data_IF_912375050979
#
_entry.id   IF_912375050979
#
_cell.length_a   1.000
_cell.length_b   1.000
_cell.length_c   1.000
_cell.angle_alpha   90.00
_cell.angle_beta   90.00
_cell.angle_gamma   90.00
#
_symmetry.space_group_name_H-M   'P 1'
#
loop_
_entity.id
_entity.type
_entity.pdbx_description
1 polymer ?
#
# COMPACT_ATOMS: atom_id res chain seq x y z
N UNK A 1 15.79 43.55 -6.58
CA UNK A 1 16.70 42.99 -6.23
C UNK A 1 17.27 41.95 -7.08
N UNK A 2 18.60 41.21 -6.66
CA UNK A 2 19.10 40.37 -7.26
C UNK A 2 18.18 39.03 -8.11
N UNK A 3 17.59 38.05 -7.28
CA UNK A 3 16.06 37.38 -7.68
C UNK A 3 15.19 38.16 -8.73
N UNK A 4 14.99 38.95 -8.44
CA UNK A 4 13.99 40.02 -9.53
C UNK A 4 14.95 40.11 -10.72
N UNK A 5 16.18 40.71 -10.82
CA UNK A 5 16.94 40.85 -11.92
C UNK A 5 16.93 39.79 -12.80
N UNK A 6 17.20 38.57 -11.82
CA UNK A 6 17.88 37.33 -12.48
C UNK A 6 16.57 36.53 -13.28
N UNK A 7 15.02 36.62 -12.50
CA UNK A 7 14.26 36.55 -13.46
C UNK A 7 13.13 36.92 -14.28
N UNK A 8 13.71 38.38 -14.30
CA UNK A 8 13.30 39.36 -15.36
C UNK A 8 13.29 39.17 -16.78
N UNK A 9 12.16 39.03 -17.41
CA UNK A 9 12.88 38.99 -18.73
C UNK A 9 11.81 39.88 -19.59
N UNK A 10 12.76 40.60 -20.68
CA UNK A 10 12.67 42.02 -21.40
C UNK A 10 12.01 43.35 -19.97
N UNK A 11 12.61 43.32 -18.89
CA UNK A 11 12.07 44.10 -17.94
C UNK A 11 10.78 44.04 -17.12
N UNK A 12 10.34 43.14 -17.23
CA UNK A 12 9.18 42.63 -16.70
C UNK A 12 9.16 40.80 -15.73
N UNK A 13 8.91 41.04 -14.93
CA UNK A 13 8.68 40.18 -13.55
C UNK A 13 8.10 38.76 -14.27
N UNK A 14 8.15 37.79 -14.41
CA UNK A 14 7.51 36.63 -15.17
C UNK A 14 6.77 35.99 -13.83
N UNK A 15 5.32 35.61 -14.16
CA UNK A 15 4.29 34.92 -13.13
C UNK A 15 5.04 33.57 -12.85
N UNK A 16 5.47 33.59 -11.30
CA UNK A 16 6.74 33.04 -10.24
C UNK A 16 5.58 32.47 -9.51
N UNK A 17 6.01 31.03 -8.89
CA UNK A 17 5.36 29.93 -8.44
C UNK A 17 6.51 29.70 -7.07
N UNK A 18 6.44 30.01 -5.98
CA UNK A 18 6.99 30.02 -4.37
C UNK A 18 6.60 28.50 -4.28
N UNK A 19 7.19 27.94 -3.77
CA UNK A 19 6.76 26.35 -2.94
C UNK A 19 7.50 26.16 -2.04
N UNK A 20 6.89 25.98 -0.82
CA UNK A 20 7.25 26.08 0.77
C UNK A 20 6.85 24.70 1.13
N UNK A 21 7.73 23.80 0.99
CA UNK A 21 7.69 22.21 1.16
C UNK A 21 7.72 22.15 2.55
N UNK A 22 7.08 21.30 3.30
CA UNK A 22 6.99 21.00 5.05
C UNK A 22 6.92 22.45 5.94
N UNK A 23 6.35 23.56 5.80
CA UNK A 23 6.27 24.52 6.53
C UNK A 23 5.90 24.36 7.75
N UNK A 24 5.75 23.27 8.02
CA UNK A 24 5.14 22.98 9.86
C UNK A 24 6.35 22.11 9.97
N UNK A 25 7.45 21.92 9.74
CA UNK A 25 8.87 21.66 10.19
C UNK A 25 9.65 22.52 10.24
N UNK A 26 9.40 23.62 9.75
CA UNK A 26 10.28 25.07 9.78
C UNK A 26 9.85 25.77 10.61
N UNK A 27 8.20 25.78 10.97
CA UNK A 27 7.67 26.63 12.26
C UNK A 27 7.65 25.83 13.52
N UNK A 28 7.59 24.47 13.53
CA UNK A 28 7.55 23.74 15.05
C UNK A 28 6.37 24.39 15.90
N UNK A 29 7.13 24.45 17.33
CA UNK A 29 6.25 25.44 17.92
C UNK A 29 6.59 26.80 17.97
N UNK A 30 7.40 27.15 17.08
CA UNK A 30 7.80 28.53 17.24
C UNK A 30 7.07 29.65 16.80
N UNK A 31 6.45 30.57 17.43
CA UNK A 31 5.13 31.47 17.17
C UNK A 31 5.97 32.73 16.03
N UNK A 32 7.60 32.82 16.41
CA UNK A 32 8.25 33.98 15.64
C UNK A 32 8.74 33.63 14.32
N UNK A 33 8.53 32.20 14.24
CA UNK A 33 9.07 31.68 12.39
C UNK A 33 7.69 31.70 11.84
N UNK A 34 6.45 31.40 12.52
CA UNK A 34 5.20 31.68 11.86
C UNK A 34 4.60 33.08 11.38
N UNK A 35 4.77 34.11 12.06
CA UNK A 35 5.12 34.90 11.84
C UNK A 35 5.80 35.74 10.62
N UNK A 36 7.05 35.40 10.58
CA UNK A 36 8.45 35.48 9.75
C UNK A 36 7.30 35.25 8.11
N UNK A 37 6.90 34.03 8.42
CA UNK A 37 6.61 32.81 7.05
C UNK A 37 5.53 34.01 6.67
N UNK A 38 4.22 34.23 7.34
CA UNK A 38 3.38 35.13 6.89
C UNK A 38 3.79 36.44 6.73
N UNK A 39 4.38 37.10 7.39
CA UNK A 39 4.72 38.58 6.44
C UNK A 39 5.89 38.61 5.39
N UNK A 40 6.74 37.72 5.20
CA UNK A 40 7.59 37.50 3.65
C UNK A 40 6.86 37.35 2.53
N UNK A 41 5.10 36.57 2.92
CA UNK A 41 4.23 36.14 1.81
C UNK A 41 3.43 37.26 1.71
N UNK A 42 3.03 37.88 2.73
CA UNK A 42 1.91 38.97 2.36
C UNK A 42 2.69 40.53 1.95
N UNK A 43 4.25 40.42 2.15
CA UNK A 43 5.01 41.45 1.61
C UNK A 43 5.25 41.40 -0.07
N UNK A 44 5.81 39.84 -0.36
CA UNK A 44 6.10 39.50 -1.28
C UNK A 44 4.55 39.57 -2.18
N UNK A 45 3.74 39.23 -2.25
CA UNK A 45 2.53 39.12 -2.85
C UNK A 45 1.80 40.74 -2.85
N UNK A 46 2.10 41.91 -2.03
CA UNK A 46 1.76 42.97 -2.50
C UNK A 46 2.84 43.71 -3.22
N UNK A 47 4.08 43.33 -2.98
CA UNK A 47 5.22 44.17 -3.75
C UNK A 47 5.15 43.77 -4.98
N UNK A 48 5.35 42.38 -5.61
CA UNK A 48 4.85 41.80 -7.10
C UNK A 48 3.35 41.58 -7.66
N UNK A 49 2.31 42.34 -6.83
CA UNK A 49 0.85 42.92 -7.62
C UNK A 49 0.70 41.37 -8.07
N UNK A 50 0.48 40.65 -7.30
CA UNK A 50 -0.41 39.26 -7.82
C UNK A 50 0.69 38.11 -8.99
N UNK A 51 1.49 38.59 -9.13
CA UNK A 51 2.42 37.66 -10.34
C UNK A 51 3.51 36.71 -9.34
N UNK A 52 3.44 36.69 -7.70
CA UNK A 52 3.52 35.32 -7.10
C UNK A 52 2.36 34.66 -6.69
N UNK A 53 2.74 33.44 -7.11
CA UNK A 53 1.57 32.49 -6.34
C UNK A 53 3.12 31.60 -5.12
N UNK A 54 2.24 31.45 -4.08
CA UNK A 54 2.53 30.92 -3.34
C UNK A 54 1.89 29.14 -2.58
N UNK A 55 2.56 28.62 -2.15
CA UNK A 55 1.91 27.31 -2.47
C UNK A 55 2.87 26.35 -0.98
N UNK A 56 2.26 26.46 -0.08
CA UNK A 56 2.48 25.78 1.21
C UNK A 56 2.20 24.21 1.30
N UNK A 57 2.86 23.24 1.26
CA UNK A 57 2.68 21.96 1.54
C UNK A 57 2.64 21.35 3.19
N UNK A 58 1.89 20.58 4.01
CA UNK A 58 2.30 19.97 5.01
C UNK A 58 1.51 19.30 5.02
N UNK A 59 1.88 18.59 6.63
CA UNK A 59 1.64 16.77 6.71
C UNK A 59 -0.26 16.99 7.48
N UNK A 60 -0.56 16.42 7.65
CA UNK A 60 -2.19 16.45 8.17
C UNK A 60 -2.67 16.62 9.51
N UNK A 61 -1.30 16.62 10.18
CA UNK A 61 -0.92 17.25 11.96
C UNK A 61 -0.83 18.50 12.21
N UNK A 62 -1.15 19.23 11.18
CA UNK A 62 -1.34 20.66 10.83
C UNK A 62 -2.38 21.46 11.73
N UNK A 63 -3.34 20.79 11.76
CA UNK A 63 -4.48 21.21 12.56
C UNK A 63 -4.55 21.41 13.84
N UNK A 64 -3.06 21.11 14.64
CA UNK A 64 -3.22 20.68 16.06
C UNK A 64 -2.49 22.02 16.43
N UNK A 65 -2.30 22.93 16.00
CA UNK A 65 -1.30 24.40 16.30
C UNK A 65 -2.01 25.30 15.88
N UNK A 66 -2.87 26.40 17.08
CA UNK A 66 -2.53 27.86 16.83
C UNK A 66 -2.02 28.22 15.53
N UNK A 67 -0.87 28.54 15.78
CA UNK A 67 0.46 28.94 14.55
C UNK A 67 0.36 28.69 13.65
N UNK A 68 -0.18 27.37 13.25
CA UNK A 68 -0.48 26.80 12.07
C UNK A 68 -1.80 26.99 11.44
N UNK A 69 -2.66 27.02 12.14
CA UNK A 69 -4.55 27.65 12.49
C UNK A 69 -3.90 29.12 11.44
N UNK A 70 -3.20 30.05 12.08
CA UNK A 70 -3.40 31.31 11.75
C UNK A 70 -2.54 31.37 10.16
N UNK A 71 -1.40 30.75 10.15
CA UNK A 71 -1.04 30.82 8.61
C UNK A 71 -1.66 30.22 7.51
N UNK A 72 -2.66 28.60 7.99
CA UNK A 72 -3.53 28.21 7.27
C UNK A 72 -4.00 29.46 6.75
N UNK A 73 -5.32 30.45 7.39
CA UNK A 73 -5.58 31.71 7.01
C UNK A 73 -5.23 32.85 6.26
N UNK A 74 -3.92 32.64 5.81
CA UNK A 74 -3.34 33.15 4.64
C UNK A 74 -3.27 32.53 3.49
N UNK A 75 -3.77 31.45 3.38
CA UNK A 75 -3.82 30.88 2.47
C UNK A 75 -5.02 30.10 1.92
N UNK A 76 -5.94 30.89 1.32
CA UNK A 76 -7.37 31.01 0.72
C UNK A 76 -7.62 29.65 0.65
N UNK A 77 -6.91 28.49 -0.31
CA UNK A 77 -7.53 27.65 -1.23
C UNK A 77 -6.63 26.17 -0.67
N UNK A 78 -6.73 25.69 0.25
CA UNK A 78 -6.45 24.85 1.19
C UNK A 78 -7.16 23.63 0.38
N UNK A 79 -5.94 22.71 -0.29
CA UNK A 79 -5.99 21.15 -0.89
C UNK A 79 -5.57 20.24 -0.28
N UNK A 80 -6.33 19.22 0.66
CA UNK A 80 -6.46 18.19 1.38
C UNK A 80 -6.20 16.91 0.09
N UNK A 81 -5.62 16.25 0.30
CA UNK A 81 -5.18 14.91 -0.31
C UNK A 81 -5.76 13.86 0.27
N UNK A 82 -6.18 13.03 -0.15
CA UNK A 82 -7.28 12.31 0.37
C UNK A 82 -6.63 10.83 -0.08
N UNK A 83 -6.73 9.93 0.32
CA UNK A 83 -7.06 8.26 -0.34
C UNK A 83 -7.20 8.19 -1.40
N UNK A 84 -8.35 8.59 -2.24
CA UNK A 84 -8.74 8.55 -3.04
C UNK A 84 -7.60 9.40 -4.04
N UNK A 85 -6.80 10.55 -3.70
CA UNK A 85 -5.98 11.06 -4.30
C UNK A 85 -4.85 9.95 -5.14
N UNK A 86 -4.31 9.31 -3.56
CA UNK A 86 -3.29 8.24 -3.67
C UNK A 86 -3.72 7.37 -4.41
N UNK A 87 -4.74 6.62 -4.78
CA UNK A 87 -5.53 5.65 -5.75
C UNK A 87 -5.40 6.06 -7.23
N UNK A 88 -5.66 7.53 -7.69
CA UNK A 88 -5.38 8.14 -8.59
C UNK A 88 -3.73 8.27 -9.17
N UNK A 89 -3.13 9.06 -8.31
CA UNK A 89 -1.34 8.87 -8.77
C UNK A 89 -1.10 7.21 -8.94
N UNK A 90 -1.41 6.60 -7.98
CA UNK A 90 -0.94 5.13 -8.24
C UNK A 90 -1.42 4.38 -9.41
N UNK A 91 -2.97 4.83 -9.83
CA UNK A 91 -3.03 4.12 -11.45
C UNK A 91 -2.65 4.94 -12.49
N UNK A 92 -2.64 6.21 -12.49
CA UNK A 92 -2.15 7.16 -13.39
C UNK A 92 -0.51 7.30 -13.58
N UNK A 93 0.45 7.29 -12.18
CA UNK A 93 2.03 7.37 -12.95
C UNK A 93 2.89 6.03 -12.13
N UNK A 94 2.77 5.45 -11.35
CA UNK A 94 3.03 4.03 -11.00
C UNK A 94 2.72 2.59 -11.88
N UNK A 95 1.16 2.64 -12.11
CA UNK A 95 0.85 1.96 -12.43
C UNK A 95 0.20 1.97 -14.25
N UNK A 96 0.54 2.90 -14.50
CA UNK A 96 -0.01 3.42 -15.66
C UNK A 96 1.02 2.55 -17.02
N UNK A 97 0.00 1.93 -17.60
CA UNK A 97 0.20 1.07 -19.06
C UNK A 97 0.15 1.85 -20.23
N UNK A 98 1.43 1.96 -21.51
CA UNK A 98 1.22 2.34 -22.33
C UNK A 98 0.02 1.83 -23.55
N UNK A 99 -0.32 3.04 -24.07
CA UNK A 99 -1.90 2.40 -24.55
C UNK A 99 -1.84 1.73 -25.46
N UNK A 100 -0.71 0.89 -26.21
CA UNK A 100 -1.09 -0.02 -27.12
C UNK A 100 -0.95 -1.32 -26.38
N UNK A 101 -0.52 -1.61 -25.00
CA UNK A 101 -0.83 -2.68 -24.04
C UNK A 101 -2.17 -3.16 -23.25
N UNK A 102 -2.88 -2.01 -22.84
CA UNK A 102 -4.30 -2.09 -22.20
C UNK A 102 -5.54 -3.43 -23.13
N UNK A 103 -5.59 -2.88 -24.33
CA UNK A 103 -6.42 -3.99 -24.75
C UNK A 103 -5.84 -5.48 -24.70
N UNK A 104 -4.90 -5.86 -24.16
CA UNK A 104 -4.13 -7.09 -24.04
C UNK A 104 -4.76 -7.55 -22.66
N UNK A 105 -3.81 -6.34 -21.72
CA UNK A 105 -4.57 -7.02 -20.47
C UNK A 105 -6.08 -6.80 -20.11
N UNK A 106 -6.79 -5.98 -20.65
CA UNK A 106 -7.91 -5.78 -21.05
C UNK A 106 -8.47 -7.19 -20.95
N UNK A 107 -8.30 -7.75 -22.53
CA UNK A 107 -8.39 -9.36 -23.02
C UNK A 107 -8.07 -10.05 -21.71
N UNK A 108 -7.33 -10.33 -20.94
CA UNK A 108 -6.48 -11.22 -20.49
C UNK A 108 -7.64 -11.13 -18.89
N UNK A 109 -7.63 -10.10 -18.54
CA UNK A 109 -8.51 -10.10 -17.03
C UNK A 109 -9.79 -10.70 -17.70
N UNK A 110 -10.44 -9.93 -18.68
CA UNK A 110 -11.61 -10.76 -19.02
C UNK A 110 -11.89 -11.97 -18.98
N UNK A 111 -11.19 -12.66 -19.65
CA UNK A 111 -10.88 -13.97 -19.73
C UNK A 111 -10.87 -15.00 -18.78
N UNK A 112 -10.18 -14.66 -18.05
CA UNK A 112 -10.15 -14.71 -16.13
C UNK A 112 -11.05 -14.76 -15.04
N UNK A 113 -12.13 -13.86 -15.72
CA UNK A 113 -13.24 -12.88 -14.69
C UNK A 113 -13.54 -14.09 -13.72
N UNK A 114 -13.90 -15.61 -13.69
CA UNK A 114 -14.44 -16.45 -13.40
C UNK A 114 -13.30 -16.77 -12.21
N UNK A 115 -12.32 -16.78 -12.49
CA UNK A 115 -11.41 -17.18 -11.48
C UNK A 115 -10.81 -15.81 -10.34
N UNK A 116 -11.10 -14.63 -10.91
CA UNK A 116 -10.53 -13.53 -10.20
C UNK A 116 -12.16 -13.01 -8.88
N UNK A 117 -13.08 -13.51 -9.64
CA UNK A 117 -14.33 -13.21 -9.10
C UNK A 117 -14.61 -14.23 -8.01
N UNK A 118 -13.88 -15.18 -7.94
CA UNK A 118 -13.82 -15.77 -6.76
C UNK A 118 -12.80 -15.47 -5.53
N UNK A 119 -11.81 -14.53 -5.74
CA UNK A 119 -10.61 -14.64 -4.64
C UNK A 119 -11.30 -14.17 -3.79
N UNK A 120 -11.08 -14.62 -2.00
CA UNK A 120 -12.04 -13.72 -1.07
C UNK A 120 -13.08 -13.58 -0.33
N UNK A 121 -13.81 -14.76 -1.91
CA UNK A 121 -15.36 -14.66 -1.62
C UNK A 121 -15.92 -15.18 -0.21
N UNK A 122 -17.06 -14.32 0.42
CA UNK A 122 -17.54 -14.42 1.40
C UNK A 122 -16.87 -13.37 2.77
N UNK A 123 -15.78 -12.52 2.18
CA UNK A 123 -14.79 -11.29 2.92
C UNK A 123 -15.60 -10.30 2.74
N UNK A 124 -15.55 -9.35 3.27
CA UNK A 124 -15.43 -7.98 3.55
C UNK A 124 -14.47 -7.36 2.24
N UNK A 125 -13.47 -7.93 1.38
CA UNK A 125 -12.26 -7.80 0.34
C UNK A 125 -12.95 -8.54 -1.14
N UNK A 126 -13.92 -9.62 -0.71
CA UNK A 126 -13.91 -10.00 -2.33
C UNK A 126 -14.10 -8.76 -3.08
N UNK A 127 -13.99 -9.73 -4.74
CA UNK A 127 -14.51 -8.83 -5.91
C UNK A 127 -15.69 -8.42 -6.15
N UNK A 128 -16.24 -7.25 -6.27
CA UNK A 128 -16.86 -7.03 -6.61
C UNK A 128 -17.52 -5.77 -7.91
N UNK A 129 -18.76 -5.46 -8.42
CA UNK A 129 -18.67 -5.30 -10.11
C UNK A 129 -17.62 -4.36 -10.23
N UNK A 130 -17.58 -2.92 -9.16
CA UNK A 130 -17.09 -1.62 -9.27
C UNK A 130 -15.57 -2.18 -9.73
N UNK A 131 -15.23 -3.08 -9.35
CA UNK A 131 -13.44 -3.50 -9.34
C UNK A 131 -13.50 -3.27 -11.17
N UNK A 132 -14.12 -4.14 -11.90
CA UNK A 132 -14.18 -4.60 -13.23
C UNK A 132 -13.54 -2.95 -13.31
N UNK A 133 -14.00 -1.96 -13.40
CA UNK A 133 -13.63 -0.69 -14.19
C UNK A 133 -12.26 -0.46 -13.58
N UNK A 134 -11.69 -0.60 -12.77
CA UNK A 134 -10.04 -0.30 -12.37
C UNK A 134 -8.98 -1.75 -12.35
N UNK A 135 -9.58 -2.57 -13.00
CA UNK A 135 -9.19 -3.85 -13.33
C UNK A 135 -7.53 -3.74 -14.17
N UNK A 136 -7.98 -3.11 -15.33
CA UNK A 136 -7.04 -2.81 -16.32
C UNK A 136 -5.67 -1.35 -15.81
N UNK A 137 -6.82 -0.49 -14.89
CA UNK A 137 -5.67 0.32 -14.33
C UNK A 137 -4.91 -0.18 -13.35
N UNK A 138 -4.98 -1.24 -11.98
CA UNK A 138 -4.71 -1.98 -10.93
C UNK A 138 -3.64 -2.46 -11.63
N UNK A 139 -4.01 -3.74 -12.95
CA UNK A 139 -2.97 -4.80 -12.95
C UNK A 139 -1.63 -3.89 -12.92
N UNK A 140 -0.43 -5.22 -12.59
CA UNK A 140 -0.45 -6.47 -12.49
C UNK A 140 -0.96 -6.42 -10.99
N UNK A 141 -1.50 -5.90 -10.25
CA UNK A 141 -2.12 -6.08 -9.04
C UNK A 141 -3.80 -5.75 -8.60
N UNK A 142 -4.48 -7.17 -8.51
CA UNK A 142 -5.78 -7.36 -8.71
C UNK A 142 -6.43 -6.24 -7.60
N UNK A 143 -7.20 -6.26 -8.09
CA UNK A 143 -8.06 -4.73 -6.50
C UNK A 143 -8.27 -5.71 -5.12
N UNK A 144 -8.94 -6.54 -5.17
CA UNK A 144 -8.89 -7.72 -3.93
C UNK A 144 -7.81 -7.56 -3.56
N UNK A 145 -6.22 -8.11 -3.78
CA UNK A 145 -5.14 -7.74 -3.49
C UNK A 145 -4.73 -6.70 -2.69
N UNK A 146 -5.09 -5.26 -3.37
CA UNK A 146 -4.55 -3.97 -3.03
C UNK A 146 -5.50 -3.62 -1.55
N UNK A 147 -6.89 -4.09 -1.73
CA UNK A 147 -7.46 -3.86 -0.72
C UNK A 147 -7.26 -4.44 0.58
N UNK A 148 -6.40 -5.84 0.03
CA UNK A 148 -5.96 -6.52 1.13
C UNK A 148 -4.47 -5.99 1.95
N UNK A 149 -3.76 -5.46 1.01
CA UNK A 149 -2.51 -4.81 1.35
C UNK A 149 -2.83 -3.80 2.07
N UNK A 150 -3.77 -2.80 1.83
CA UNK A 150 -4.33 -1.40 2.67
C UNK A 150 -4.97 -1.86 4.18
N UNK A 151 -5.19 -3.28 4.05
CA UNK A 151 -5.90 -3.18 5.64
C UNK A 151 -4.87 -3.84 5.99
N UNK A 152 -3.88 -4.79 5.66
CA UNK A 152 -2.88 -4.78 6.87
C UNK A 152 -1.76 -3.76 7.14
N UNK A 153 -1.72 -3.29 6.22
CA UNK A 153 -0.54 -1.92 6.56
C UNK A 153 -1.34 -0.73 7.07
N UNK A 154 -2.77 -0.60 7.24
CA UNK A 154 -3.65 0.13 8.41
C UNK A 154 -3.41 -0.20 9.85
N UNK A 155 -3.38 -1.90 9.46
CA UNK A 155 -3.23 -2.98 10.79
C UNK A 155 -2.45 -2.68 11.47
N UNK A 156 -1.37 -2.48 10.82
CA UNK A 156 0.57 -2.71 11.38
C UNK A 156 0.89 -1.17 11.59
N UNK A 157 0.70 -0.26 10.97
CA UNK A 157 1.12 0.74 11.24
C UNK A 157 0.43 1.58 11.92
N UNK A 158 0.70 1.98 13.31
CA UNK A 158 0.12 3.01 14.49
C UNK A 158 0.73 4.34 14.22
N UNK A 159 1.75 4.63 13.96
CA UNK A 159 2.28 5.58 13.50
C UNK A 159 1.58 7.07 12.78
N UNK A 160 0.46 6.39 11.72
CA UNK A 160 -0.21 7.46 11.38
C UNK A 160 -0.47 7.50 9.73
N UNK A 161 -1.30 8.29 8.86
CA UNK A 161 -1.36 7.73 7.53
C UNK A 161 -0.41 8.37 6.33
N UNK A 162 0.89 9.30 6.65
CA UNK A 162 1.09 9.64 6.08
C UNK A 162 2.52 8.57 5.56
N UNK A 163 2.74 7.85 6.38
CA UNK A 163 4.02 6.46 6.82
C UNK A 163 3.26 5.36 6.13
N UNK A 164 2.00 5.26 5.87
CA UNK A 164 0.71 4.28 5.55
C UNK A 164 0.90 4.75 3.97
N UNK A 165 0.48 6.03 3.32
CA UNK A 165 0.85 6.53 2.11
C UNK A 165 2.27 5.97 1.14
N UNK A 166 3.38 6.43 2.04
CA UNK A 166 4.83 6.78 1.48
C UNK A 166 4.69 4.69 1.35
N UNK A 167 4.64 4.12 1.98
CA UNK A 167 4.39 2.35 2.53
C UNK A 167 3.47 1.63 0.88
N UNK A 168 2.09 2.53 0.91
CA UNK A 168 1.62 1.85 -0.43
C UNK A 168 2.25 2.20 -1.38
N UNK A 169 2.65 3.71 -1.96
CA UNK A 169 2.97 3.58 -2.94
C UNK A 169 4.02 3.13 -3.46
N UNK A 170 5.20 2.81 -2.25
CA UNK A 170 6.71 2.11 -2.74
C UNK A 170 5.98 0.28 -2.56
N UNK A 171 5.27 -0.03 -1.95
CA UNK A 171 4.62 -1.26 -2.27
C UNK A 171 4.28 -1.59 -3.59
N UNK A 172 3.39 -0.73 -4.38
CA UNK A 172 3.12 -1.07 -5.34
C UNK A 172 4.41 -0.72 -6.96
N UNK A 173 4.97 0.29 -6.54
CA UNK A 173 6.54 0.21 -7.50
C UNK A 173 7.02 -1.08 -7.10
N UNK A 174 7.82 -1.68 -6.07
CA UNK A 174 8.15 -2.54 -6.11
C UNK A 174 7.77 -3.56 -7.08
N UNK A 175 5.98 -3.60 -6.53
CA UNK A 175 5.52 -4.96 -6.96
C UNK A 175 5.59 -5.03 -8.55
N UNK A 176 5.52 -3.91 -9.36
CA UNK A 176 5.35 -3.24 -10.59
C UNK A 176 7.01 -4.08 -11.31
N UNK A 177 8.11 -3.27 -10.64
CA UNK A 177 9.39 -4.12 -10.43
C UNK A 177 9.88 -5.20 -10.83
N UNK A 178 9.19 -5.67 -10.14
CA UNK A 178 8.99 -7.56 -9.76
C UNK A 178 8.54 -8.73 -10.82
N UNK A 179 7.89 -7.60 -11.58
CA UNK A 179 6.65 -8.07 -12.86
C UNK A 179 6.96 -7.73 -14.25
N UNK A 180 7.94 -6.82 -13.84
CA UNK A 180 8.06 -5.86 -15.74
C UNK A 180 8.56 -6.92 -16.45
N UNK A 181 9.08 -7.42 -16.26
CA UNK A 181 10.07 -9.13 -17.43
C UNK A 181 8.84 -10.09 -17.44
N UNK A 182 7.74 -9.91 -17.04
CA UNK A 182 7.08 -11.17 -16.88
C UNK A 182 6.14 -10.95 -18.06
N UNK A 183 5.10 -12.34 -18.42
CA UNK A 183 4.07 -12.45 -19.44
C UNK A 183 3.32 -11.69 -18.83
N UNK A 184 2.44 -10.73 -19.90
CA UNK A 184 1.05 -10.76 -19.54
C UNK A 184 0.22 -11.65 -19.19
N UNK A 185 -0.62 -11.56 -17.93
CA UNK A 185 -1.44 -12.45 -17.19
C UNK A 185 -0.56 -13.18 -15.74
N UNK A 186 0.57 -12.78 -15.87
CA UNK A 186 1.25 -12.82 -14.53
C UNK A 186 0.40 -11.54 -13.55
N UNK A 187 0.14 -12.08 -12.06
CA UNK A 187 -0.32 -11.29 -11.07
C UNK A 187 0.40 -11.13 -9.85
N UNK A 188 0.78 -10.03 -9.06
CA UNK A 188 1.48 -10.16 -8.01
C UNK A 188 0.43 -10.45 -7.14
N UNK A 189 1.25 -11.81 -5.88
CA UNK A 189 0.68 -12.51 -5.18
C UNK A 189 0.06 -11.76 -3.81
N UNK A 190 -0.76 -12.42 -3.12
CA UNK A 190 -0.66 -11.31 -1.72
C UNK A 190 0.33 -11.47 -0.82
N UNK A 191 1.19 -12.25 -0.93
CA UNK A 191 2.69 -12.55 0.13
C UNK A 191 3.63 -11.70 -0.18
N UNK A 192 3.75 -10.75 -1.51
CA UNK A 192 4.33 -9.89 -1.88
C UNK A 192 4.45 -8.94 -0.87
N UNK A 193 3.69 -8.63 -0.08
CA UNK A 193 3.88 -7.35 0.86
C UNK A 193 4.75 -7.67 1.79
N UNK A 194 4.59 -8.95 2.42
CA UNK A 194 5.48 -9.27 3.69
C UNK A 194 6.95 -9.33 3.21
N UNK A 195 7.22 -9.56 2.22
CA UNK A 195 9.08 -9.34 1.54
C UNK A 195 9.29 -7.59 1.99
N UNK A 196 8.05 -6.78 1.15
CA UNK A 196 8.47 -5.49 1.88
C UNK A 196 8.41 -4.68 3.20
N UNK A 197 7.56 -5.44 3.96
CA UNK A 197 7.38 -4.87 5.38
C UNK A 197 8.66 -5.86 6.68
N UNK A 198 8.72 -6.92 6.06
CA UNK A 198 9.63 -8.00 7.01
C UNK A 198 10.26 -7.36 8.22
N UNK A 199 11.53 -6.61 7.47
CA UNK A 199 12.80 -5.99 7.81
C UNK A 199 12.47 -4.92 9.17
N UNK A 200 11.49 -4.39 8.89
CA UNK A 200 11.19 -3.29 10.08
C UNK A 200 10.04 -3.96 10.59
N UNK A 201 8.80 -5.06 10.73
CA UNK A 201 8.55 -5.60 11.70
C UNK A 201 9.49 -6.37 12.67
N UNK A 202 9.95 -7.02 12.34
CA UNK A 202 11.07 -7.92 13.03
C UNK A 202 12.01 -6.61 13.92
N UNK A 203 12.27 -5.51 13.66
CA UNK A 203 13.03 -4.70 14.16
C UNK A 203 12.12 -3.90 15.15
N UNK A 204 10.30 -3.60 14.70
CA UNK A 204 9.84 -3.21 15.95
C UNK A 204 9.28 -4.10 16.52
N UNK A 205 9.54 -5.65 16.81
CA UNK A 205 9.03 -6.49 17.53
C UNK A 205 7.98 -7.45 17.37
N UNK A 206 7.00 -6.71 16.19
CA UNK A 206 6.16 -7.16 15.41
C UNK A 206 5.67 -8.32 14.70
N UNK A 207 6.79 -8.73 13.91
CA UNK A 207 7.37 -9.94 13.47
C UNK A 207 8.10 -11.12 14.47
N UNK A 208 7.79 -12.03 14.64
CA UNK A 208 8.45 -12.89 15.96
C UNK A 208 10.05 -13.19 14.64
N UNK A 209 11.15 -13.34 15.29
CA UNK A 209 12.77 -13.70 14.89
C UNK A 209 12.37 -15.15 14.10
N UNK A 210 11.77 -16.14 14.78
CA UNK A 210 11.88 -17.78 14.70
C UNK A 210 11.05 -17.46 13.53
N UNK A 211 9.81 -17.03 13.29
CA UNK A 211 9.13 -16.29 11.95
C UNK A 211 9.79 -16.35 10.94
N UNK A 212 10.59 -15.25 10.79
CA UNK A 212 11.38 -14.69 10.05
C UNK A 212 12.44 -15.36 8.91
N UNK A 213 13.23 -16.17 10.50
CA UNK A 213 14.10 -17.11 9.92
C UNK A 213 13.67 -18.49 9.03
N UNK A 214 12.95 -18.33 9.72
CA UNK A 214 11.66 -20.28 8.64
C UNK A 214 11.67 -20.18 7.67
N UNK A 215 11.17 -18.56 7.33
CA UNK A 215 11.12 -17.58 5.99
C UNK A 215 11.80 -17.52 5.29
N UNK A 216 12.69 -17.39 5.94
CA UNK A 216 14.22 -17.46 4.97
C UNK A 216 14.69 -18.55 4.96
N UNK A 217 14.68 -19.64 5.61
CA UNK A 217 15.10 -20.92 5.22
C UNK A 217 14.79 -21.59 4.57
N UNK A 218 13.04 -21.20 4.04
CA UNK A 218 12.13 -21.50 3.55
C UNK A 218 12.46 -20.95 1.48
N UNK A 219 12.93 -19.90 1.75
CA UNK A 219 12.94 -19.49 0.41
C UNK A 219 13.89 -19.52 -0.24
N UNK A 220 15.16 -20.07 0.24
CA UNK A 220 16.58 -20.20 0.51
C UNK A 220 16.80 -22.26 -0.50
N UNK A 221 14.87 -22.76 -0.22
CA UNK A 221 14.96 -24.29 -0.68
C UNK A 221 14.47 -24.84 -2.15
N UNK A 222 14.29 -25.74 -2.06
CA UNK A 222 13.38 -26.41 -3.31
C UNK A 222 12.07 -25.38 -3.33
N UNK A 223 11.18 -25.90 -4.35
CA UNK A 223 10.03 -25.14 -4.87
C UNK A 223 8.94 -25.44 -3.93
N UNK A 224 9.20 -26.59 -3.19
CA UNK A 224 7.79 -26.97 -2.33
C UNK A 224 8.30 -26.43 -1.12
N UNK A 225 9.45 -26.15 -0.30
CA UNK A 225 10.08 -25.29 0.64
C UNK A 225 9.57 -23.87 0.34
N UNK A 226 9.83 -23.47 -0.72
CA UNK A 226 9.15 -22.22 -1.52
C UNK A 226 7.88 -21.54 -1.19
N UNK A 227 7.08 -22.56 -1.33
CA UNK A 227 5.33 -22.27 -1.24
C UNK A 227 5.35 -22.28 0.10
N UNK A 228 6.04 -23.00 1.18
CA UNK A 228 6.12 -23.41 2.77
C UNK A 228 5.86 -21.93 3.15
N UNK A 229 7.16 -21.43 2.95
CA UNK A 229 7.51 -20.03 2.84
C UNK A 229 6.53 -19.09 2.91
N UNK A 230 5.94 -19.30 1.70
CA UNK A 230 4.93 -18.25 0.85
C UNK A 230 3.57 -18.41 1.89
N UNK A 231 3.15 -19.46 2.28
CA UNK A 231 2.15 -20.02 3.32
C UNK A 231 2.72 -19.12 4.97
N UNK A 232 3.31 -19.61 4.92
CA UNK A 232 3.43 -18.56 6.32
C UNK A 232 3.46 -17.17 5.84
N UNK A 233 4.02 -16.65 5.44
CA UNK A 233 3.93 -14.98 5.05
C UNK A 233 3.35 -14.34 4.86
N UNK A 234 1.95 -15.42 4.46
CA UNK A 234 0.28 -14.97 4.66
C UNK A 234 -0.37 -15.01 5.20
N UNK A 235 -0.02 -16.15 5.89
CA UNK A 235 -0.66 -16.48 7.74
C UNK A 235 -0.05 -15.35 8.32
N UNK A 236 0.62 -15.04 8.40
CA UNK A 236 1.34 -14.16 9.33
C UNK A 236 0.91 -12.69 8.66
N UNK A 237 0.49 -12.36 7.63
CA UNK A 237 -0.56 -10.97 7.15
C UNK A 237 -1.96 -11.33 7.67
N UNK A 238 -2.41 -12.28 7.68
CA UNK A 238 -3.57 -12.34 7.68
C UNK A 238 -3.65 -12.18 9.30
N UNK A 239 -3.50 -13.12 10.35
CA UNK A 239 -3.03 -13.21 11.72
C UNK A 239 -3.09 -12.09 11.97
N UNK A 240 -2.07 -10.68 11.36
CA UNK A 240 -2.51 -9.53 12.01
C UNK A 240 -3.70 -8.44 11.90
N UNK A 241 -4.90 -9.24 11.12
CA UNK A 241 -6.06 -8.71 11.09
C UNK A 241 -6.57 -9.06 12.25
N UNK A 242 -7.93 -7.93 12.84
CA UNK A 242 -9.11 -7.71 13.38
C UNK A 242 -9.76 -9.22 13.27
N UNK A 243 -9.81 -10.20 14.11
CA UNK A 243 -10.85 -11.31 13.94
C UNK A 243 -12.19 -11.35 14.80
N UNK A 244 -12.31 -10.70 16.12
CA UNK A 244 -12.77 -10.30 17.07
C UNK A 244 -13.57 -9.05 17.51
N UNK A 245 -13.56 -7.99 16.24
CA UNK A 245 -14.07 -7.00 16.31
C UNK A 245 -15.44 -6.41 15.52
N UNK A 246 -15.80 -5.14 15.84
CA UNK A 246 -16.41 -4.76 14.48
C UNK A 246 -15.48 -4.25 13.39
N UNK A 247 -13.91 -4.24 13.27
CA UNK A 247 -13.63 -4.58 12.32
C UNK A 247 -12.95 -5.42 11.73
N UNK A 248 -13.62 -6.68 11.93
CA UNK A 248 -13.33 -7.78 11.44
C UNK A 248 -13.97 -8.15 9.84
N UNK A 249 -12.95 -7.90 8.84
CA UNK A 249 -13.95 -8.44 7.37
C UNK A 249 -13.58 -10.02 7.11
N UNK A 250 -14.21 -10.70 8.08
CA UNK A 250 -14.01 -11.90 7.74
C UNK A 250 -13.07 -12.91 7.44
N UNK A 251 -11.69 -12.27 6.95
CA UNK A 251 -11.01 -12.91 6.11
C UNK A 251 -9.99 -13.89 7.51
N UNK A 252 -9.92 -15.23 7.37
CA UNK A 252 -9.05 -16.32 7.84
C UNK A 252 -8.27 -16.52 7.01
N UNK A 253 -7.12 -17.48 7.70
CA UNK A 253 -5.73 -18.12 6.79
C UNK A 253 -6.47 -19.36 6.57
N UNK A 254 -7.73 -19.46 5.95
CA UNK A 254 -7.76 -20.72 5.28
C UNK A 254 -7.30 -21.53 3.78
N UNK A 255 -7.36 -22.59 3.59
CA UNK A 255 -6.84 -22.93 2.03
C UNK A 255 -7.18 -22.60 1.12
N UNK A 256 -8.57 -21.99 0.97
CA UNK A 256 -9.12 -21.63 -0.01
C UNK A 256 -8.71 -19.86 -0.13
N UNK A 257 -8.51 -18.87 1.07
CA UNK A 257 -8.16 -17.96 1.26
C UNK A 257 -6.56 -17.73 0.99
N UNK A 258 -5.27 -18.71 1.47
CA UNK A 258 -4.28 -18.62 0.79
C UNK A 258 -4.13 -18.98 -0.52
N UNK A 259 -4.44 -19.97 -1.27
CA UNK A 259 -4.62 -20.27 -2.81
C UNK A 259 -5.01 -19.17 -3.27
N UNK A 260 -5.88 -18.31 -2.59
CA UNK A 260 -6.28 -17.31 -4.14
C UNK A 260 -5.33 -16.15 -3.88
N UNK A 261 -4.94 -15.83 -2.88
CA UNK A 261 -3.66 -15.24 -2.73
C UNK A 261 -2.75 -15.23 -2.89
N UNK A 262 -1.97 -16.68 -3.16
CA UNK A 262 -1.24 -17.47 -3.83
C UNK A 262 -1.07 -16.99 -5.48
N UNK A 263 -2.09 -17.24 -5.85
CA UNK A 263 -1.95 -17.09 -7.58
C UNK A 263 -1.10 -16.29 -8.32
N UNK A 264 -0.34 -16.47 -9.08
CA UNK A 264 0.69 -15.51 -9.54
C UNK A 264 0.41 -15.36 -11.37
N UNK A 265 -0.35 -16.83 -12.21
CA UNK A 265 -0.40 -16.53 -13.65
C UNK A 265 -1.81 -17.04 -13.36
N UNK A 266 -3.23 -15.97 -14.01
CA UNK A 266 -4.58 -15.77 -13.85
C UNK A 266 -4.95 -16.96 -14.70
N UNK A 267 -3.90 -17.54 -15.92
CA UNK A 267 -4.44 -18.48 -16.97
C UNK A 267 -4.40 -20.02 -16.07
N UNK A 268 -3.36 -20.12 -15.29
CA UNK A 268 -3.26 -21.56 -14.45
C UNK A 268 -4.38 -21.19 -13.51
N UNK A 269 -5.02 -20.21 -12.59
CA UNK A 269 -5.81 -20.12 -11.63
C UNK A 269 -5.42 -20.57 -10.58
N UNK A 270 -6.18 -20.83 -9.47
CA UNK A 270 -6.11 -21.47 -8.18
C UNK A 270 -5.98 -23.30 -8.28
N UNK A 271 -6.33 -23.53 -8.96
CA UNK A 271 -6.87 -25.58 -8.76
C UNK A 271 -5.40 -25.97 -8.81
N UNK A 272 -4.36 -25.73 -9.05
CA UNK A 272 -3.29 -26.92 -8.41
C UNK A 272 -2.59 -26.59 -7.31
N UNK A 273 -2.47 -25.32 -6.64
CA UNK A 273 -2.17 -24.86 -5.38
C UNK A 273 -3.40 -25.58 -4.92
N UNK A 274 -4.55 -25.30 -4.79
CA UNK A 274 -5.59 -25.99 -4.15
C UNK A 274 -5.14 -27.37 -3.82
N UNK A 275 -4.78 -27.94 -4.46
CA UNK A 275 -3.75 -29.27 -4.23
C UNK A 275 -2.76 -29.47 -3.85
N UNK A 276 -1.94 -28.54 -4.10
CA UNK A 276 -0.75 -28.51 -3.80
C UNK A 276 -0.94 -28.30 -1.77
N UNK A 277 -1.54 -27.17 -1.57
CA UNK A 277 -1.45 -27.07 -0.01
C UNK A 277 -1.70 -27.80 1.06
N UNK A 278 -3.13 -28.90 0.92
CA UNK A 278 -3.19 -29.32 1.96
C UNK A 278 -2.12 -30.78 2.93
N UNK A 279 -0.98 -30.85 2.14
CA UNK A 279 -0.20 -31.71 2.20
C UNK A 279 1.01 -30.57 3.09
N UNK A 280 0.85 -29.42 2.47
CA UNK A 280 2.13 -28.34 3.01
C UNK A 280 1.74 -27.81 4.13
N UNK A 281 0.46 -27.64 4.52
CA UNK A 281 -0.34 -27.06 6.16
C UNK A 281 -0.06 -27.93 7.13
N UNK A 282 -0.33 -29.69 6.51
CA UNK A 282 -0.76 -30.68 7.49
C UNK A 282 1.22 -30.62 8.34
N UNK A 283 2.22 -30.21 6.88
CA UNK A 283 4.00 -30.41 7.13
C UNK A 283 4.21 -29.30 8.23
N UNK A 284 3.50 -28.36 7.86
CA UNK A 284 3.77 -26.71 8.79
C UNK A 284 3.74 -27.03 10.08
N UNK A 285 2.30 -28.04 10.38
CA UNK A 285 1.57 -28.10 11.72
C UNK A 285 2.26 -28.96 12.30
N UNK A 286 2.81 -30.74 11.77
CA UNK A 286 2.79 -31.76 12.34
C UNK A 286 4.55 -31.46 12.71
N UNK A 287 5.31 -31.43 11.33
CA UNK A 287 6.48 -31.45 11.26
C UNK A 287 7.40 -30.52 11.68
N UNK A 288 6.74 -29.23 11.57
CA UNK A 288 7.98 -27.71 11.37
C UNK A 288 7.41 -27.36 12.95
N UNK A 289 6.14 -27.64 12.74
CA UNK A 289 5.49 -27.04 14.55
C UNK A 289 5.42 -24.98 14.19
N UNK A 290 5.06 -24.87 13.17
CA UNK A 290 4.95 -22.99 12.69
C UNK A 290 3.45 -22.63 12.96
N UNK A 291 2.66 -23.44 12.95
CA UNK A 291 1.38 -23.23 12.19
C UNK A 291 0.39 -24.54 12.99
N UNK A 292 -0.92 -23.92 13.53
CA UNK A 292 -1.96 -24.38 14.42
C UNK A 292 -2.97 -24.73 13.58
N UNK A 293 -3.98 -25.33 13.80
CA UNK A 293 -5.00 -25.53 13.35
C UNK A 293 -6.72 -25.06 14.00
N UNK A 294 -7.43 -24.63 13.82
CA UNK A 294 -8.27 -24.57 14.67
C UNK A 294 -9.83 -24.40 13.70
N UNK A 295 -10.65 -25.33 14.02
CA UNK A 295 -12.31 -25.33 13.52
C UNK A 295 -12.86 -24.33 13.74
N UNK A 296 -13.23 -23.29 12.66
CA UNK A 296 -14.10 -22.43 12.80
C UNK A 296 -15.56 -22.84 12.10
N UNK A 297 -16.78 -21.96 12.14
CA UNK A 297 -17.66 -21.91 11.75
C UNK A 297 -17.70 -22.04 9.85
N UNK A 298 -16.54 -21.55 9.77
CA UNK A 298 -16.13 -21.31 8.17
C UNK A 298 -15.06 -22.31 7.51
N UNK A 299 -14.55 -23.31 8.10
CA UNK A 299 -13.20 -24.33 7.53
C UNK A 299 -12.34 -24.26 8.92
N UNK A 300 -11.44 -24.98 8.90
CA UNK A 300 -9.75 -24.63 8.97
C UNK A 300 -9.41 -23.45 9.21
N UNK A 301 -9.15 -22.77 10.08
CA UNK A 301 -8.67 -21.76 9.92
C UNK A 301 -6.92 -21.94 10.56
N UNK A 302 -5.87 -21.63 9.97
CA UNK A 302 -4.28 -21.61 10.04
C UNK A 302 -3.90 -20.53 11.38
N UNK A 303 -3.33 -20.80 11.91
CA UNK A 303 -2.89 -19.44 12.92
C UNK A 303 -1.17 -19.81 12.92
N UNK A 304 -0.37 -18.81 13.18
CA UNK A 304 1.34 -19.07 14.12
C UNK A 304 1.14 -19.55 15.05
N UNK A 305 1.62 -20.55 15.43
CA UNK A 305 2.25 -20.78 16.20
C UNK A 305 3.36 -20.54 17.18
N UNK A 306 3.43 -19.54 17.53
CA UNK A 306 4.77 -19.27 18.35
C UNK A 306 4.74 -19.63 20.01
N UNK A 307 6.27 -19.88 20.22
CA UNK A 307 6.78 -20.55 21.31
C UNK A 307 5.65 -19.77 23.37
N UNK A 308 5.08 -18.90 22.31
CA UNK A 308 4.69 -17.90 23.71
C UNK A 308 2.95 -17.93 23.92
N UNK A 309 2.60 -18.73 22.80
CA UNK A 309 1.19 -19.03 22.58
C UNK A 309 0.63 -20.26 23.63
#
# INVERSE_FOLDING_TARGET
>A
GAITDALSRNGKFPLTLIVLDEVQQYIGSDTQKAYLVQEVTETLCKHFKGQLLFVGTGQSALSGTANLQRLMARFPVPVMLGDWDVENVTRKIILAKKPTAQPEVDRIWRANLGEISRHLRGTKLEHVTDDESVMTADYPILPVRRRFWEKVLRTIDTTGTVSQLRSQLRVVHEAVLATADQAVGQVVAGDFLYDQIAANLVSTAQLPREVFENVQKFAAGDERMQLKGRLLKLIFLINKLPSETALDIGLRATEDVLADLLVTDLKAGSSELRKALPPLLDELQHKDRLVMSLDGGGGTEYRLQTRES
#
